data_IF_310871666000
#
_entry.id   IF_310871666000
#
_cell.length_a   1.000
_cell.length_b   1.000
_cell.length_c   1.000
_cell.angle_alpha   90.00
_cell.angle_beta   90.00
_cell.angle_gamma   90.00
#
_symmetry.space_group_name_H-M   'P 1'
#
loop_
_entity.id
_entity.type
_entity.pdbx_description
1 polymer ?
#
# COMPACT_ATOMS: atom_id res chain seq x y z
N UNK A 1 22.87 -1.56 57.66
CA UNK A 1 21.67 -1.75 57.29
C UNK A 1 21.83 -0.14 56.08
N UNK A 2 21.81 -0.98 54.81
CA UNK A 2 21.74 0.50 53.57
C UNK A 2 20.81 -0.40 52.79
N UNK A 3 20.09 0.23 51.75
CA UNK A 3 19.12 -0.56 50.40
C UNK A 3 19.75 -0.46 49.47
N UNK A 4 18.85 -1.68 48.80
CA UNK A 4 19.37 -2.69 47.80
C UNK A 4 18.49 -1.45 46.42
N UNK A 5 19.14 -1.55 45.56
CA UNK A 5 18.46 -0.38 44.36
C UNK A 5 17.91 -1.38 43.76
N UNK A 6 16.67 -0.88 43.03
CA UNK A 6 15.33 -0.78 42.10
C UNK A 6 16.22 -1.51 40.76
N UNK A 7 15.81 -3.12 40.42
CA UNK A 7 16.20 -3.26 39.15
C UNK A 7 15.07 -3.12 38.68
N UNK A 8 15.27 -2.36 36.99
CA UNK A 8 14.18 -2.51 36.03
C UNK A 8 14.16 -3.47 35.18
N UNK A 9 13.14 -4.32 35.02
CA UNK A 9 13.42 -5.34 34.07
C UNK A 9 12.94 -4.94 32.48
N UNK A 10 14.12 -4.22 31.49
CA UNK A 10 13.89 -4.05 30.19
C UNK A 10 13.96 -6.00 29.74
N UNK A 11 12.44 -5.82 29.22
CA UNK A 11 12.92 -7.16 28.88
C UNK A 11 13.24 -7.10 26.77
N UNK A 12 14.56 -7.30 26.33
CA UNK A 12 14.78 -7.38 24.99
C UNK A 12 13.92 -7.65 24.08
N UNK A 13 13.75 -7.07 22.82
CA UNK A 13 13.12 -6.84 21.91
C UNK A 13 13.88 -7.99 20.96
N UNK A 14 13.42 -8.68 20.47
CA UNK A 14 13.63 -9.91 19.57
C UNK A 14 13.37 -8.81 18.07
N UNK A 15 14.36 -9.72 17.23
CA UNK A 15 14.27 -8.58 15.52
C UNK A 15 13.45 -10.25 14.90
N UNK A 16 12.25 -10.10 14.40
CA UNK A 16 11.72 -10.83 13.51
C UNK A 16 12.45 -11.05 12.03
N UNK A 17 12.87 -11.65 12.11
CA UNK A 17 14.06 -12.47 10.95
C UNK A 17 12.90 -12.50 9.99
N UNK A 18 12.43 -11.35 8.71
CA UNK A 18 12.19 -12.10 7.73
C UNK A 18 12.92 -11.62 6.69
N UNK A 19 13.87 -12.92 6.57
CA UNK A 19 14.14 -13.05 5.27
C UNK A 19 13.36 -13.68 4.67
N UNK A 20 13.44 -13.15 3.34
CA UNK A 20 13.02 -13.70 1.72
C UNK A 20 14.26 -12.99 0.57
N UNK A 21 14.18 -14.48 -0.55
CA UNK A 21 15.74 -14.08 -1.46
C UNK A 21 15.29 -13.05 -2.43
N UNK A 22 15.88 -12.17 -2.64
CA UNK A 22 16.45 -11.74 -3.63
C UNK A 22 16.17 -12.40 -5.20
N UNK A 23 15.66 -11.73 -5.87
CA UNK A 23 16.13 -12.30 -7.40
C UNK A 23 14.92 -13.26 -7.68
N UNK A 24 13.82 -13.54 -8.29
CA UNK A 24 12.94 -13.83 -9.42
C UNK A 24 12.26 -13.77 -10.70
N UNK A 25 12.23 -13.31 -11.70
CA UNK A 25 11.60 -13.01 -12.86
C UNK A 25 10.22 -13.48 -12.85
N UNK A 26 9.46 -11.83 -13.11
CA UNK A 26 8.40 -12.36 -13.71
C UNK A 26 7.66 -13.99 -14.72
N UNK A 27 6.91 -14.39 -13.30
CA UNK A 27 5.95 -15.48 -14.21
C UNK A 27 4.93 -15.69 -13.40
N UNK A 28 3.85 -15.42 -14.16
CA UNK A 28 2.45 -15.57 -13.54
C UNK A 28 2.35 -16.70 -12.69
N UNK A 29 2.55 -16.75 -11.41
CA UNK A 29 1.24 -17.91 -10.57
C UNK A 29 -0.44 -18.42 -10.68
N UNK A 30 -0.18 -19.16 -11.56
CA UNK A 30 -1.58 -19.89 -11.95
C UNK A 30 -1.62 -20.68 -10.49
N UNK A 31 -2.63 -19.85 -9.87
CA UNK A 31 -3.19 -20.13 -8.41
C UNK A 31 -4.08 -21.24 -8.15
N UNK A 32 -4.39 -22.28 -9.35
CA UNK A 32 -6.17 -22.94 -9.57
C UNK A 32 -5.25 -24.00 -8.64
N UNK A 33 -3.80 -24.18 -8.86
CA UNK A 33 -3.68 -25.90 -8.49
C UNK A 33 -2.97 -26.07 -6.95
N UNK A 34 -3.26 -25.55 -6.05
CA UNK A 34 -2.53 -25.68 -4.92
C UNK A 34 -3.92 -25.53 -3.67
N UNK A 35 -5.24 -25.48 -4.09
CA UNK A 35 -5.83 -25.20 -2.88
C UNK A 35 -7.06 -26.31 -2.85
N UNK A 36 -7.06 -27.71 -3.72
CA UNK A 36 -7.68 -28.12 -3.62
C UNK A 36 -7.68 -29.62 -2.32
N UNK A 37 -6.81 -29.51 -1.71
CA UNK A 37 -6.04 -30.28 -0.29
C UNK A 37 -6.64 -30.49 1.52
N UNK A 38 -7.41 -28.86 1.36
CA UNK A 38 -7.50 -29.00 2.92
C UNK A 38 -9.29 -28.32 2.97
N UNK A 39 -10.33 -29.48 2.49
CA UNK A 39 -11.09 -29.07 3.54
C UNK A 39 -11.70 -30.21 4.27
N UNK A 40 -11.05 -29.90 5.59
CA UNK A 40 -11.92 -30.69 6.54
C UNK A 40 -12.90 -30.12 7.62
N UNK A 41 -13.98 -30.56 7.36
CA UNK A 41 -14.78 -30.79 8.93
C UNK A 41 -14.90 -29.53 9.72
N UNK A 42 -15.88 -28.70 10.13
CA UNK A 42 -16.14 -28.02 10.91
C UNK A 42 -16.92 -28.34 11.54
N UNK A 43 -17.78 -29.40 11.95
CA UNK A 43 -18.97 -29.86 12.69
C UNK A 43 -19.21 -29.20 13.91
N UNK A 44 -19.90 -27.83 14.42
CA UNK A 44 -19.95 -27.32 15.32
C UNK A 44 -20.79 -25.84 15.48
N UNK A 45 -21.75 -25.89 14.34
CA UNK A 45 -22.10 -24.60 14.07
C UNK A 45 -23.59 -24.87 14.84
N UNK A 46 -23.22 -23.69 16.14
CA UNK A 46 -24.28 -22.94 16.87
C UNK A 46 -25.87 -22.92 16.82
N UNK A 47 -26.64 -23.41 17.11
CA UNK A 47 -28.17 -23.01 17.18
C UNK A 47 -28.42 -21.77 16.86
N UNK A 48 -27.77 -20.24 17.02
CA UNK A 48 -27.92 -19.36 16.56
C UNK A 48 -27.70 -19.05 14.74
N UNK A 49 -26.71 -20.01 14.51
CA UNK A 49 -26.58 -19.96 13.04
C UNK A 49 -27.82 -20.86 12.47
N UNK A 50 -28.68 -21.62 13.10
CA UNK A 50 -30.22 -22.34 13.16
C UNK A 50 -30.62 -21.09 12.88
N UNK A 51 -30.88 -20.22 14.09
CA UNK A 51 -31.87 -19.61 14.41
C UNK A 51 -31.80 -18.52 13.06
N UNK A 52 -30.62 -17.49 12.98
CA UNK A 52 -30.79 -17.09 12.20
C UNK A 52 -30.72 -17.39 10.73
N UNK A 53 -30.66 -18.67 10.31
CA UNK A 53 -30.80 -19.11 8.55
C UNK A 53 -32.35 -19.37 8.74
N UNK A 54 -32.97 -19.63 9.81
CA UNK A 54 -34.68 -19.52 9.92
C UNK A 54 -35.10 -17.88 9.90
N UNK A 55 -34.36 -17.03 10.10
CA UNK A 55 -35.04 -15.63 10.05
C UNK A 55 -34.94 -15.25 8.93
N UNK A 56 -33.84 -15.54 8.72
CA UNK A 56 -33.83 -15.28 7.38
C UNK A 56 -34.85 -15.84 6.04
N UNK A 57 -34.86 -17.14 6.15
CA UNK A 57 -35.80 -17.42 4.95
C UNK A 57 -36.76 -17.12 5.27
N UNK A 58 -37.57 -16.56 6.70
CA UNK A 58 -38.77 -16.07 6.79
C UNK A 58 -38.55 -14.69 6.68
N UNK A 59 -38.20 -13.74 6.60
CA UNK A 59 -37.51 -12.45 6.33
C UNK A 59 -36.34 -12.43 5.36
N UNK A 60 -36.35 -12.47 3.46
CA UNK A 60 -35.60 -12.55 2.51
C UNK A 60 -35.30 -10.88 2.26
N UNK A 61 -33.98 -10.42 2.80
CA UNK A 61 -33.66 -9.26 2.35
C UNK A 61 -34.26 -8.80 0.91
N UNK A 62 -35.09 -8.37 1.14
CA UNK A 62 -35.91 -7.09 0.25
C UNK A 62 -35.68 -6.09 0.82
N UNK A 63 -35.31 -5.45 -0.30
CA UNK A 63 -35.35 -3.29 0.22
C UNK A 63 -36.70 -3.07 -0.62
N UNK A 64 -37.76 -3.30 0.52
CA UNK A 64 -39.09 -2.47 -0.09
C UNK A 64 -39.10 -1.87 0.69
N UNK A 65 -39.46 -0.85 0.18
CA UNK A 65 -40.29 0.44 0.80
C UNK A 65 -41.32 0.26 1.76
N UNK A 66 -41.35 1.50 2.83
CA UNK A 66 -42.01 1.15 3.85
C UNK A 66 -43.51 0.31 3.74
N UNK A 67 -44.13 -0.43 4.70
CA UNK A 67 -44.89 -0.28 5.15
C UNK A 67 -45.40 -0.44 6.35
N UNK A 68 -46.31 -0.25 6.91
CA UNK A 68 -46.46 0.42 8.46
C UNK A 68 -46.72 -1.02 9.73
N UNK A 69 -45.78 -0.62 10.40
CA UNK A 69 -45.47 -1.33 11.58
C UNK A 69 -46.76 -2.04 12.31
N UNK A 70 -46.53 -3.43 11.97
CA UNK A 70 -47.33 -3.91 12.60
C UNK A 70 -46.19 -4.42 14.43
N UNK A 71 -46.59 -3.63 15.11
CA UNK A 71 -45.71 -3.61 16.41
C UNK A 71 -44.97 -5.00 16.85
N UNK A 72 -43.83 -5.49 16.34
CA UNK A 72 -43.56 -6.34 17.12
C UNK A 72 -42.67 -5.98 18.00
N UNK A 73 -43.18 -6.23 19.21
CA UNK A 73 -42.38 -5.62 20.67
C UNK A 73 -40.96 -5.92 20.87
N UNK A 74 -40.19 -4.78 20.39
CA UNK A 74 -38.80 -4.83 20.48
C UNK A 74 -38.45 -4.85 21.60
N UNK A 75 -37.15 -6.04 21.62
CA UNK A 75 -36.22 -5.41 22.73
C UNK A 75 -35.77 -4.11 23.16
N UNK A 76 -35.87 -3.93 24.43
CA UNK A 76 -34.96 -2.42 24.96
C UNK A 76 -33.35 -2.73 24.81
N UNK A 77 -32.95 -1.28 23.75
CA UNK A 77 -31.47 -1.86 23.66
C UNK A 77 -30.70 -2.29 24.56
N UNK A 78 -31.03 -1.59 26.08
CA UNK A 78 -30.16 -2.18 27.04
C UNK A 78 -29.92 -4.00 27.20
N UNK A 79 -31.10 -4.24 26.78
CA UNK A 79 -31.77 -5.74 27.04
C UNK A 79 -30.73 -6.64 26.09
N UNK A 80 -30.45 -5.91 24.32
CA UNK A 80 -30.02 -6.30 23.69
C UNK A 80 -28.53 -6.22 24.15
N UNK A 81 -28.01 -5.17 24.34
CA UNK A 81 -26.77 -4.87 24.98
C UNK A 81 -25.79 -6.28 26.03
N UNK A 82 -26.76 -6.24 26.90
CA UNK A 82 -26.65 -7.65 27.78
C UNK A 82 -27.01 -8.62 27.22
N UNK A 83 -27.69 -9.15 26.32
CA UNK A 83 -27.57 -10.06 25.84
C UNK A 83 -26.26 -10.53 24.22
N UNK A 84 -25.90 -9.17 23.84
CA UNK A 84 -24.95 -9.26 23.08
C UNK A 84 -23.51 -9.58 23.94
N UNK A 85 -23.37 -8.67 25.08
CA UNK A 85 -22.52 -8.88 25.64
C UNK A 85 -22.11 -10.10 26.06
N UNK A 86 -23.00 -11.51 25.63
CA UNK A 86 -22.33 -12.47 26.56
C UNK A 86 -22.25 -13.80 25.08
N UNK A 87 -22.67 -12.74 23.75
CA UNK A 87 -22.27 -13.64 22.13
C UNK A 87 -20.75 -13.39 22.18
N UNK A 88 -20.11 -14.98 22.21
CA UNK A 88 -18.63 -14.73 20.88
C UNK A 88 -18.89 -14.39 19.91
N UNK A 89 -17.79 -14.24 19.20
CA UNK A 89 -17.48 -13.59 17.67
C UNK A 89 -18.16 -13.98 16.85
N UNK A 90 -18.51 -15.10 16.49
CA UNK A 90 -19.29 -15.62 15.80
C UNK A 90 -20.54 -15.78 15.88
N UNK A 91 -20.90 -15.44 16.54
CA UNK A 91 -22.43 -15.38 16.90
C UNK A 91 -22.84 -13.74 17.03
N UNK A 92 -22.24 -13.16 17.30
CA UNK A 92 -22.10 -11.51 17.33
C UNK A 92 -22.29 -11.12 16.10
N UNK A 93 -21.42 -11.51 14.90
CA UNK A 93 -21.35 -11.50 13.47
C UNK A 93 -22.58 -12.04 12.82
N UNK A 94 -23.18 -12.94 13.78
CA UNK A 94 -24.84 -13.56 12.87
C UNK A 94 -25.86 -12.75 13.34
N UNK A 95 -25.88 -12.15 14.16
CA UNK A 95 -26.90 -11.41 15.15
C UNK A 95 -27.11 -10.04 14.15
N UNK A 96 -25.99 -9.31 14.10
CA UNK A 96 -25.81 -8.04 13.28
C UNK A 96 -26.72 -8.28 12.25
N UNK A 97 -26.84 -9.65 11.60
CA UNK A 97 -27.72 -9.37 10.28
C UNK A 97 -29.17 -9.86 10.06
N UNK A 98 -29.43 -9.81 11.31
CA UNK A 98 -31.19 -10.02 11.89
C UNK A 98 -31.89 -8.74 11.49
N UNK A 99 -31.58 -8.30 11.96
CA UNK A 99 -32.81 -6.59 11.72
C UNK A 99 -31.49 -5.26 12.07
N UNK A 100 -32.56 -3.95 11.77
CA UNK A 100 -31.47 -2.90 11.66
C UNK A 100 -30.58 -2.68 13.47
N UNK A 101 -31.76 -2.96 14.13
CA UNK A 101 -32.47 -2.52 15.29
C UNK A 101 -30.60 -2.97 16.11
N UNK A 102 -30.58 -4.70 16.03
CA UNK A 102 -29.87 -5.69 16.33
C UNK A 102 -28.04 -4.83 15.68
N UNK A 103 -28.26 -4.41 14.22
CA UNK A 103 -27.09 -4.04 13.77
C UNK A 103 -26.79 -2.59 14.49
N UNK A 104 -27.61 -1.72 15.12
CA UNK A 104 -27.30 -0.50 15.84
C UNK A 104 -26.83 -0.78 17.29
N UNK A 105 -27.55 -1.61 17.88
CA UNK A 105 -26.88 -1.93 19.14
C UNK A 105 -25.74 -2.72 18.93
N UNK A 106 -25.28 -3.67 18.39
CA UNK A 106 -24.18 -4.63 18.28
C UNK A 106 -22.82 -3.49 17.33
N UNK A 107 -22.99 -2.22 16.45
CA UNK A 107 -22.46 -1.54 16.19
C UNK A 107 -21.90 -0.44 17.39
N UNK A 108 -22.43 0.05 18.38
CA UNK A 108 -22.34 0.64 19.71
C UNK A 108 -21.90 0.32 20.53
N UNK A 109 -22.29 -1.35 21.01
CA UNK A 109 -21.61 -2.05 22.13
C UNK A 109 -20.36 -2.21 22.17
N UNK A 110 -19.50 -1.17 23.27
CA UNK A 110 -18.06 -1.55 23.38
C UNK A 110 -17.45 -2.53 23.39
N UNK A 111 -18.29 -3.38 23.93
CA UNK A 111 -17.53 -5.06 24.34
C UNK A 111 -17.39 -5.66 22.95
N UNK A 112 -18.46 -5.34 21.79
CA UNK A 112 -17.83 -5.90 20.66
C UNK A 112 -17.23 -5.72 20.21
N UNK A 113 -16.29 -4.23 19.90
CA UNK A 113 -15.20 -3.91 19.42
C UNK A 113 -13.90 -4.07 20.49
N UNK A 114 -14.24 -4.70 21.98
CA UNK A 114 -13.16 -4.98 22.31
C UNK A 114 -12.75 -6.48 22.52
N UNK A 115 -14.09 -7.15 22.39
CA UNK A 115 -14.03 -8.42 22.05
C UNK A 115 -13.65 -9.42 20.64
N UNK A 116 -13.62 -8.55 19.87
CA UNK A 116 -13.54 -8.97 18.48
C UNK A 116 -12.08 -9.03 18.20
N UNK A 117 -11.18 -10.29 18.05
CA UNK A 117 -9.41 -9.95 17.78
C UNK A 117 -9.17 -9.48 16.26
N UNK A 118 -8.59 -8.52 15.94
CA UNK A 118 -8.35 -7.76 14.65
C UNK A 118 -8.14 -8.61 13.81
N UNK A 119 -8.35 -8.77 12.51
CA UNK A 119 -7.96 -9.59 11.72
C UNK A 119 -7.14 -9.07 10.93
N UNK A 120 -5.60 -9.29 10.67
CA UNK A 120 -4.77 -9.38 9.66
C UNK A 120 -4.93 -9.29 8.29
N UNK A 121 -5.01 -8.28 7.57
CA UNK A 121 -5.75 -7.91 6.28
C UNK A 121 -4.31 -8.32 5.40
N UNK A 122 -3.69 -9.21 5.08
CA UNK A 122 -2.36 -9.38 4.43
C UNK A 122 -2.32 -8.21 3.35
N UNK A 123 -3.62 -8.14 2.41
CA UNK A 123 -4.10 -7.63 1.38
C UNK A 123 -5.27 -6.57 0.75
N UNK A 124 -5.81 -5.87 1.17
CA UNK A 124 -6.96 -5.01 0.55
C UNK A 124 -6.30 -4.39 -0.56
N UNK A 125 -7.23 -4.65 -1.59
CA UNK A 125 -7.29 -5.13 -2.69
C UNK A 125 -8.75 -3.92 -3.52
N UNK A 126 -8.30 -2.66 -4.66
CA UNK A 126 -9.84 -2.10 -4.85
C UNK A 126 -9.56 -2.37 -6.15
N UNK A 127 -10.69 -3.14 -7.18
CA UNK A 127 -10.10 -3.04 -8.49
C UNK A 127 -11.74 -2.33 -9.06
N UNK A 128 -11.44 -2.04 -10.57
CA UNK A 128 -13.30 -2.51 -11.44
C UNK A 128 -13.31 -3.73 -11.99
N UNK A 129 -14.80 -3.84 -11.29
CA UNK A 129 -15.09 -4.90 -12.15
C UNK A 129 -16.69 -5.09 -12.55
N UNK A 130 -16.55 -5.32 -13.91
CA UNK A 130 -17.65 -5.11 -15.07
C UNK A 130 -18.87 -3.76 -14.51
N UNK A 131 -18.55 -3.10 -14.45
CA UNK A 131 -19.04 -1.45 -13.74
C UNK A 131 -19.15 -1.22 -12.47
N UNK A 132 -18.64 -2.21 -11.54
CA UNK A 132 -18.73 -1.60 -10.45
C UNK A 132 -17.86 -2.16 -9.65
N UNK A 133 -17.40 -1.55 -8.58
CA UNK A 133 -16.12 -1.55 -7.61
C UNK A 133 -16.11 -2.89 -6.52
N UNK A 134 -14.96 -3.52 -7.10
CA UNK A 134 -14.65 -4.89 -6.18
C UNK A 134 -13.91 -4.62 -4.67
N UNK A 135 -14.29 -4.59 -3.86
CA UNK A 135 -13.39 -4.65 -3.01
C UNK A 135 -13.07 -5.90 -2.22
N UNK A 136 -11.52 -6.36 -2.24
CA UNK A 136 -11.31 -7.54 -2.31
C UNK A 136 -10.04 -7.62 -1.36
N UNK A 137 -10.64 -8.25 0.39
CA UNK A 137 -9.66 -8.42 1.36
C UNK A 137 -9.47 -9.93 1.24
N UNK A 138 -7.79 -9.96 1.76
CA UNK A 138 -7.28 -11.44 2.06
C UNK A 138 -6.78 -11.27 3.08
N UNK A 139 -7.28 -12.45 3.98
CA UNK A 139 -6.85 -12.77 5.59
C UNK A 139 -5.55 -13.42 5.47
N UNK A 140 -4.26 -12.94 6.46
CA UNK A 140 -3.22 -13.66 6.60
C UNK A 140 -3.34 -15.20 7.53
N UNK A 141 -2.63 -15.92 7.31
CA UNK A 141 -2.83 -17.41 7.86
C UNK A 141 -3.76 -18.64 7.61
N UNK A 142 -5.27 -17.85 7.47
CA UNK A 142 -6.43 -18.58 6.67
C UNK A 142 -6.30 -19.22 5.19
N UNK A 143 -6.12 -18.09 4.11
CA UNK A 143 -5.45 -18.53 2.75
C UNK A 143 -7.36 -17.90 2.30
N UNK A 144 -8.12 -17.49 3.75
CA UNK A 144 -9.46 -16.71 3.05
C UNK A 144 -9.40 -15.71 2.10
N UNK A 145 -9.90 -15.56 0.72
CA UNK A 145 -9.92 -14.27 0.57
C UNK A 145 -11.57 -14.12 0.38
N UNK A 146 -11.66 -12.75 0.62
CA UNK A 146 -13.57 -12.31 0.48
C UNK A 146 -13.39 -11.07 -0.40
N UNK A 147 -14.74 -10.79 -1.17
CA UNK A 147 -15.18 -9.61 -1.59
C UNK A 147 -16.42 -9.03 -1.77
N UNK A 148 -16.75 -7.83 -2.05
CA UNK A 148 -17.42 -6.94 -2.06
C UNK A 148 -17.67 -6.15 -3.20
N UNK A 149 -18.66 -6.10 -3.91
CA UNK A 149 -18.96 -5.66 -5.17
C UNK A 149 -19.85 -4.30 -4.67
N UNK A 150 -19.47 -3.17 -4.91
CA UNK A 150 -19.86 -2.05 -4.61
C UNK A 150 -20.69 -0.94 -6.00
N UNK A 151 -21.91 -0.75 -6.47
CA UNK A 151 -22.21 -0.06 -7.53
C UNK A 151 -22.10 1.41 -7.07
N UNK A 152 -22.20 2.61 -8.18
CA UNK A 152 -21.56 3.68 -7.90
C UNK A 152 -22.93 4.47 -6.99
N UNK A 153 -24.18 4.05 -7.22
CA UNK A 153 -24.82 4.55 -6.40
C UNK A 153 -24.51 3.94 -4.96
N UNK A 154 -23.81 2.91 -4.53
CA UNK A 154 -23.70 2.62 -3.10
C UNK A 154 -22.62 2.94 -2.40
N UNK A 155 -22.17 3.89 -3.25
CA UNK A 155 -20.52 5.03 -2.76
C UNK A 155 -21.10 6.09 -2.52
N UNK A 156 -21.97 6.67 -3.64
CA UNK A 156 -22.60 8.03 -3.30
C UNK A 156 -23.59 8.19 -2.06
N UNK A 157 -24.38 6.89 -1.59
CA UNK A 157 -25.14 6.95 -0.81
C UNK A 157 -24.35 6.76 0.70
N UNK A 158 -23.15 6.60 0.73
CA UNK A 158 -22.45 6.61 1.81
C UNK A 158 -22.92 5.61 2.78
N UNK A 159 -22.29 4.22 2.18
CA UNK A 159 -22.82 2.85 2.77
C UNK A 159 -21.72 2.18 4.19
N UNK A 160 -22.21 2.18 4.91
CA UNK A 160 -21.11 1.81 5.46
C UNK A 160 -20.53 0.45 5.88
N UNK A 161 -19.18 0.25 6.05
CA UNK A 161 -18.70 -0.55 6.29
C UNK A 161 -17.80 -0.41 7.30
N UNK A 162 -17.83 0.30 8.16
CA UNK A 162 -16.78 0.86 9.79
C UNK A 162 -17.08 -0.06 10.63
N UNK A 163 -17.92 -1.21 10.72
CA UNK A 163 -17.99 -2.72 11.73
C UNK A 163 -16.92 -3.54 11.10
N UNK A 164 -16.64 -3.29 10.01
CA UNK A 164 -15.94 -4.65 9.14
C UNK A 164 -14.15 -3.99 9.18
N UNK A 165 -14.01 -2.87 8.91
CA UNK A 165 -12.76 -1.96 8.99
C UNK A 165 -12.29 -2.14 10.59
N UNK A 166 -12.98 -1.38 11.49
CA UNK A 166 -13.16 -1.88 13.03
C UNK A 166 -11.93 -2.80 13.26
N UNK A 167 -12.04 -3.84 12.38
CA UNK A 167 -11.52 -5.16 12.87
C UNK A 167 -10.48 -5.82 11.45
N UNK A 168 -10.14 -4.59 11.43
CA UNK A 168 -9.17 -4.88 9.92
C UNK A 168 -8.01 -4.59 10.08
N UNK A 169 -6.44 -4.68 10.49
CA UNK A 169 -5.34 -4.48 10.11
C UNK A 169 -4.45 -4.32 9.22
N UNK A 170 -4.68 -3.56 8.12
CA UNK A 170 -4.11 -3.72 6.72
C UNK A 170 -2.56 -3.26 6.48
N UNK A 171 -1.95 -4.71 6.08
CA UNK A 171 -0.94 -4.53 6.10
C UNK A 171 -0.63 -3.90 4.43
N UNK A 172 -1.39 -4.18 3.32
CA UNK A 172 -0.82 -3.33 2.02
C UNK A 172 -2.18 -3.70 1.23
N UNK A 173 -2.30 -1.98 0.84
CA UNK A 173 -3.24 -1.65 -0.09
C UNK A 173 -2.92 -1.26 -1.32
N UNK A 174 -4.05 -1.81 -2.39
CA UNK A 174 -3.62 -2.12 -4.03
C UNK A 174 -4.74 -1.59 -4.56
N UNK A 175 -4.29 -1.01 -5.82
CA UNK A 175 -5.46 -0.37 -6.21
C UNK A 175 -5.00 -0.67 -7.79
N UNK A 176 -6.02 -1.42 -8.52
CA UNK A 176 -5.76 -2.01 -9.68
C UNK A 176 -6.93 -2.19 -10.77
N UNK A 177 -6.56 -1.43 -11.97
CA UNK A 177 -7.39 -1.30 -12.69
C UNK A 177 -8.91 -0.63 -12.86
N UNK A 178 -8.34 0.53 -11.88
CA UNK A 178 -9.67 1.17 -11.39
C UNK A 178 -9.39 3.06 -11.99
N UNK A 179 -10.05 3.56 -12.10
CA UNK A 179 -10.57 5.03 -12.08
C UNK A 179 -10.84 5.70 -10.64
N UNK A 180 -9.46 6.45 -9.67
CA UNK A 180 -9.76 6.85 -8.77
C UNK A 180 -10.38 7.92 -8.70
N UNK A 181 -11.33 8.35 -8.27
CA UNK A 181 -12.21 9.83 -7.67
C UNK A 181 -12.00 10.03 -6.43
N UNK A 182 -12.29 11.06 -6.03
CA UNK A 182 -12.33 12.24 -4.97
C UNK A 182 -13.67 11.15 -3.92
N UNK A 183 -14.72 10.83 -4.43
CA UNK A 183 -15.53 9.84 -3.68
C UNK A 183 -14.99 8.83 -3.41
N UNK A 184 -14.28 7.86 -4.13
CA UNK A 184 -13.69 6.83 -3.98
C UNK A 184 -12.38 7.32 -2.84
N UNK A 185 -11.88 7.99 -2.98
CA UNK A 185 -11.01 8.34 -1.95
C UNK A 185 -11.14 8.84 -0.44
N UNK A 186 -12.53 9.91 -0.52
CA UNK A 186 -13.04 9.59 0.72
C UNK A 186 -13.75 8.50 1.24
N UNK A 187 -14.64 7.65 0.23
CA UNK A 187 -15.11 6.57 1.00
C UNK A 187 -14.03 5.65 1.81
N UNK A 188 -13.43 5.62 1.09
CA UNK A 188 -12.02 4.70 1.60
C UNK A 188 -11.04 5.09 2.65
N UNK A 189 -10.66 6.62 3.11
CA UNK A 189 -10.70 7.56 4.04
C UNK A 189 -11.51 7.36 5.46
N UNK A 190 -12.40 7.52 5.00
CA UNK A 190 -13.49 7.56 6.21
C UNK A 190 -12.95 5.95 6.85
N UNK A 191 -13.31 4.99 6.05
CA UNK A 191 -13.45 3.26 7.04
C UNK A 191 -11.93 2.99 7.35
N UNK A 192 -11.17 3.73 6.34
CA UNK A 192 -9.45 3.06 7.12
C UNK A 192 -9.38 4.12 8.51
N UNK A 193 -9.88 5.69 8.55
CA UNK A 193 -9.99 6.05 9.96
C UNK A 193 -10.24 5.51 10.95
N UNK A 194 -11.35 4.79 10.83
CA UNK A 194 -11.79 3.56 12.22
C UNK A 194 -11.33 2.22 12.00
N UNK A 195 -9.89 2.15 11.23
CA UNK A 195 -9.26 0.40 10.94
C UNK A 195 -7.90 0.88 12.70
N UNK A 196 -8.37 0.33 13.70
CA UNK A 196 -7.35 0.19 14.51
C UNK A 196 -5.88 -0.02 14.46
N UNK A 197 -5.14 0.92 14.52
CA UNK A 197 -3.61 0.70 14.22
C UNK A 197 -3.59 0.82 13.09
N UNK A 198 -4.51 1.63 12.39
CA UNK A 198 -4.34 1.77 10.94
C UNK A 198 -2.57 2.31 9.66
N UNK A 199 -1.64 1.75 9.98
CA UNK A 199 -0.10 1.35 9.28
C UNK A 199 0.36 0.42 8.20
N UNK A 200 -0.72 0.88 7.23
CA UNK A 200 -0.28 -0.08 6.12
C UNK A 200 1.57 -0.16 5.46
N UNK A 201 1.76 -1.38 5.42
CA UNK A 201 3.11 -1.48 4.74
C UNK A 201 3.45 -0.63 3.44
N UNK A 202 2.55 -0.89 2.63
CA UNK A 202 3.17 -0.75 1.59
C UNK A 202 1.40 -0.41 0.35
N UNK A 203 1.98 0.43 -0.24
CA UNK A 203 0.67 1.01 -0.79
C UNK A 203 1.08 1.13 -2.69
N UNK A 204 0.75 0.57 -3.51
CA UNK A 204 0.77 0.00 -4.82
C UNK A 204 -0.38 0.57 -5.86
N UNK A 205 -0.19 1.47 -6.67
CA UNK A 205 -1.09 1.72 -7.47
C UNK A 205 -1.03 1.34 -8.63
N UNK A 206 -1.77 0.05 -9.57
CA UNK A 206 -0.89 -0.25 -10.99
C UNK A 206 -2.27 -0.40 -11.39
N UNK A 207 -1.90 0.31 -13.09
CA UNK A 207 -3.14 0.38 -14.27
C UNK A 207 -4.69 1.68 -13.60
N UNK A 208 -3.93 2.34 -12.58
CA UNK A 208 -5.16 3.11 -12.31
C UNK A 208 -5.16 4.69 -13.09
N UNK A 209 -6.13 4.68 -13.33
CA UNK A 209 -6.87 6.03 -14.07
C UNK A 209 -6.47 7.14 -12.86
N UNK A 210 -6.37 8.06 -13.02
CA UNK A 210 -6.18 9.59 -12.47
C UNK A 210 -6.85 10.73 -12.60
N UNK A 211 -7.46 10.49 -14.07
CA UNK A 211 -8.20 11.68 -15.23
C UNK A 211 -8.82 12.80 -14.15
N UNK A 212 -9.26 12.04 -13.20
CA UNK A 212 -11.06 12.46 -12.76
C UNK A 212 -10.12 13.02 -10.67
N UNK A 213 -9.28 12.29 -10.56
CA UNK A 213 -8.61 13.00 -9.72
C UNK A 213 -8.08 14.36 -9.31
N UNK A 214 -8.01 15.16 -8.43
CA UNK A 214 -7.22 16.76 -8.12
C UNK A 214 -5.87 16.14 -7.40
N UNK A 215 -5.22 17.05 -7.77
CA UNK A 215 -3.59 16.38 -6.67
C UNK A 215 -3.99 16.91 -5.74
N UNK A 216 -4.66 17.62 -5.14
CA UNK A 216 -4.43 17.84 -3.80
C UNK A 216 -5.85 16.73 -2.93
N UNK A 217 -6.80 16.08 -3.61
CA UNK A 217 -7.51 15.17 -2.88
C UNK A 217 -6.19 13.83 -2.88
N UNK A 218 -5.51 13.69 -4.04
CA UNK A 218 -4.80 12.87 -4.11
C UNK A 218 -3.58 12.98 -2.88
N UNK A 219 -2.97 14.06 -2.56
CA UNK A 219 -1.94 14.31 -1.88
C UNK A 219 -2.71 13.92 -0.37
N UNK A 220 -4.04 14.55 0.10
CA UNK A 220 -4.49 14.40 1.25
C UNK A 220 -4.84 13.20 1.77
N UNK A 221 -5.21 11.71 0.99
CA UNK A 221 -5.35 10.71 1.00
C UNK A 221 -3.86 10.22 1.15
N UNK A 222 -3.13 10.65 0.39
CA UNK A 222 -1.57 9.95 0.44
C UNK A 222 -1.06 10.08 2.07
N UNK A 223 -0.97 11.60 2.21
CA UNK A 223 -0.75 11.81 3.35
C UNK A 223 -1.03 10.79 4.64
N UNK A 224 -2.19 10.36 4.67
CA UNK A 224 -2.71 9.99 5.61
C UNK A 224 -2.09 8.51 5.57
N UNK A 225 -1.87 7.68 4.34
CA UNK A 225 -1.41 6.42 4.06
C UNK A 225 0.01 6.41 4.27
N UNK A 226 0.80 7.50 4.06
CA UNK A 226 2.32 7.10 4.11
C UNK A 226 2.62 7.20 4.89
N UNK A 227 2.88 7.66 6.13
CA UNK A 227 3.48 7.77 6.85
C UNK A 227 4.29 6.39 7.38
N UNK A 228 3.50 5.31 7.45
CA UNK A 228 4.11 4.02 7.89
C UNK A 228 4.29 3.14 6.82
N UNK A 229 4.70 3.68 5.52
CA UNK A 229 4.71 2.74 4.80
C UNK A 229 6.02 2.68 4.16
N UNK A 230 6.64 1.09 3.93
CA UNK A 230 8.05 0.77 3.30
C UNK A 230 8.05 0.74 2.00
N UNK A 231 6.78 0.27 1.19
CA UNK A 231 6.89 0.30 0.10
C UNK A 231 6.04 1.15 -0.58
N UNK A 232 6.11 1.84 -1.77
CA UNK A 232 5.34 2.39 -2.46
C UNK A 232 5.31 2.48 -4.00
N UNK A 233 4.41 2.36 -4.83
CA UNK A 233 4.78 1.31 -6.00
C UNK A 233 3.20 2.51 -7.19
N UNK A 234 3.59 3.16 -7.76
CA UNK A 234 3.01 3.56 -8.99
C UNK A 234 3.32 3.45 -10.35
N UNK A 235 2.43 1.92 -10.92
CA UNK A 235 2.68 1.60 -12.00
C UNK A 235 1.51 1.49 -13.10
N UNK A 236 2.08 2.26 -14.04
CA UNK A 236 0.89 2.41 -15.18
C UNK A 236 0.10 3.29 -15.35
N UNK A 237 0.12 4.27 -14.34
CA UNK A 237 -1.03 5.44 -14.18
C UNK A 237 -0.89 5.77 -15.31
N UNK A 238 -2.51 6.20 -15.91
CA UNK A 238 -2.95 6.53 -16.87
C UNK A 238 -3.56 8.65 -16.17
N UNK A 239 -3.89 9.32 -17.08
CA UNK A 239 -4.64 10.32 -16.76
C UNK A 239 -3.75 11.37 -16.08
N UNK A 240 -2.58 10.80 -16.23
CA UNK A 240 -1.28 11.21 -14.94
C UNK A 240 -1.11 13.26 -15.61
N UNK A 241 -1.19 13.92 -14.55
CA UNK A 241 -0.76 15.40 -14.72
C UNK A 241 0.79 15.51 -14.08
N UNK A 242 1.04 16.06 -14.50
CA UNK A 242 2.90 16.79 -13.89
C UNK A 242 3.04 17.26 -12.80
N UNK A 243 1.91 17.62 -12.19
CA UNK A 243 1.66 18.02 -10.85
C UNK A 243 1.03 17.34 -9.52
N UNK A 244 0.54 16.25 -10.40
CA UNK A 244 -0.21 15.12 -9.54
C UNK A 244 1.31 14.45 -8.21
N UNK A 245 1.90 14.16 -8.96
CA UNK A 245 3.08 13.46 -8.18
C UNK A 245 4.16 14.38 -8.10
N UNK A 246 4.39 15.08 -7.14
CA UNK A 246 5.71 16.11 -6.59
C UNK A 246 6.51 15.69 -5.69
N UNK A 247 7.39 16.48 -5.39
CA UNK A 247 8.62 16.37 -3.85
C UNK A 247 7.50 16.70 -2.98
N UNK A 248 6.58 17.24 -2.84
CA UNK A 248 5.53 17.43 -1.76
C UNK A 248 4.72 16.53 -1.10
N UNK A 249 4.01 15.48 -2.34
CA UNK A 249 3.77 14.29 -2.08
C UNK A 249 4.69 13.42 -1.72
N UNK A 250 5.78 13.29 -1.69
CA UNK A 250 7.05 12.48 -1.92
C UNK A 250 7.64 12.88 -0.03
N UNK A 251 7.28 13.97 0.23
CA UNK A 251 8.07 14.42 1.35
C UNK A 251 6.86 13.57 2.75
N UNK A 252 5.67 13.12 2.21
CA UNK A 252 4.88 12.48 3.50
C UNK A 252 5.58 11.06 3.41
N UNK A 253 6.54 10.45 3.03
CA UNK A 253 6.94 9.39 3.13
C UNK A 253 7.79 9.12 3.81
N UNK A 254 7.92 8.61 5.17
CA UNK A 254 8.97 8.52 6.18
C UNK A 254 10.26 8.09 6.12
N UNK A 255 10.74 8.76 5.59
CA UNK A 255 12.73 8.69 5.27
C UNK A 255 13.10 8.15 6.18
N UNK A 256 12.99 7.70 7.54
CA UNK A 256 13.52 6.36 7.78
C UNK A 256 13.30 4.99 7.73
N UNK A 257 11.81 4.97 7.11
CA UNK A 257 11.07 3.60 6.92
C UNK A 257 11.01 3.05 5.43
N UNK A 258 10.96 4.22 4.85
CA UNK A 258 11.08 3.23 2.90
C UNK A 258 12.00 2.54 3.01
N UNK A 259 11.52 1.77 2.37
CA UNK A 259 12.17 0.90 1.86
C UNK A 259 12.66 0.68 0.06
N UNK A 260 11.45 0.84 -0.65
CA UNK A 260 11.67 1.03 -2.17
C UNK A 260 9.99 1.66 -2.22
N UNK A 261 10.97 2.23 -3.32
CA UNK A 261 9.87 3.51 -4.33
C UNK A 261 9.80 3.10 -5.35
N UNK A 262 8.79 2.93 -6.16
CA UNK A 262 8.62 3.09 -7.69
C UNK A 262 7.66 3.65 -8.68
N UNK A 263 8.03 4.55 -10.00
CA UNK A 263 7.01 5.26 -10.47
C UNK A 263 7.65 4.57 -12.02
N UNK A 264 6.59 3.57 -12.30
CA UNK A 264 6.87 3.29 -13.78
C UNK A 264 5.59 3.55 -14.51
N UNK A 265 6.34 3.62 -16.25
CA UNK A 265 5.29 3.91 -17.18
C UNK A 265 4.17 4.99 -16.81
N UNK A 266 4.13 5.95 -16.42
CA UNK A 266 3.22 7.24 -16.31
C UNK A 266 3.10 8.10 -18.00
N UNK A 267 1.57 7.94 -18.02
CA UNK A 267 0.58 8.18 -18.95
C UNK A 267 0.28 9.29 -18.91
N UNK A 268 0.82 10.63 -19.31
CA UNK A 268 0.21 12.00 -19.16
C UNK A 268 -0.75 12.24 -20.11
N UNK A 269 -2.12 13.07 -19.31
CA UNK A 269 -3.06 13.77 -20.12
C UNK A 269 -2.80 14.30 -20.94
N UNK A 270 -1.55 15.24 -20.86
CA UNK A 270 -1.93 16.41 -22.29
C UNK A 270 -0.69 15.98 -22.51
N UNK A 271 -0.62 15.38 -24.58
CA UNK A 271 0.45 15.42 -25.57
C UNK A 271 1.53 16.12 -25.42
N UNK A 272 1.31 17.64 -25.23
CA UNK A 272 2.20 18.58 -25.96
C UNK A 272 2.89 18.96 -24.65
N UNK A 273 2.55 18.38 -23.42
CA UNK A 273 3.44 19.41 -22.43
C UNK A 273 4.46 18.39 -22.01
N UNK A 274 5.44 18.76 -21.33
CA UNK A 274 6.60 18.20 -20.52
C UNK A 274 6.25 17.04 -20.12
N UNK A 275 5.93 15.97 -20.29
CA UNK A 275 5.78 14.65 -19.53
C UNK A 275 6.57 14.24 -18.71
N UNK A 276 7.08 14.84 -17.90
CA UNK A 276 7.76 14.76 -16.51
C UNK A 276 6.90 15.01 -15.31
N UNK A 277 6.94 14.38 -14.29
CA UNK A 277 6.91 14.29 -13.01
C UNK A 277 7.31 15.56 -12.19
N UNK A 278 7.50 16.30 -11.31
CA UNK A 278 7.55 17.28 -10.20
C UNK A 278 8.14 16.68 -8.91
N UNK A 279 9.00 15.36 -9.48
CA UNK A 279 9.97 14.69 -8.34
C UNK A 279 11.27 14.61 -8.58
N UNK A 280 11.75 15.93 -7.74
CA UNK A 280 13.09 15.99 -8.22
C UNK A 280 14.02 15.98 -6.81
N UNK A 281 15.43 16.44 -7.20
CA UNK A 281 16.45 16.34 -6.65
C UNK A 281 16.01 16.74 -5.27
N UNK A 282 15.18 17.13 -4.74
CA UNK A 282 14.51 17.70 -3.43
C UNK A 282 14.55 16.17 -2.82
N UNK A 283 13.72 15.18 -3.39
CA UNK A 283 13.55 13.86 -2.87
C UNK A 283 14.54 13.25 -2.75
N UNK A 284 15.17 13.33 -3.17
CA UNK A 284 16.63 12.47 -3.39
C UNK A 284 17.67 13.24 -1.93
N UNK A 285 17.68 14.41 -2.02
CA UNK A 285 18.18 15.02 -0.67
C UNK A 285 17.90 14.77 0.13
N UNK A 286 16.82 14.66 0.73
CA UNK A 286 15.96 14.25 1.90
C UNK A 286 16.34 12.54 2.26
N UNK A 287 15.86 11.76 1.38
CA UNK A 287 16.12 10.51 1.77
C UNK A 287 17.53 10.42 1.85
N UNK A 288 18.54 10.94 1.07
CA UNK A 288 20.10 11.07 1.79
C UNK A 288 20.59 11.82 2.57
N UNK A 289 20.16 13.11 2.92
CA UNK A 289 20.47 13.35 4.52
C UNK A 289 19.49 12.62 5.58
N UNK A 290 18.50 11.42 5.55
CA UNK A 290 17.68 11.07 6.22
C UNK A 290 19.25 9.75 6.21
N UNK A 291 19.76 9.30 5.68
CA UNK A 291 20.72 8.35 6.07
C UNK A 291 19.62 6.96 5.04
N UNK A 292 19.22 7.18 4.30
CA UNK A 292 18.45 6.05 4.15
C UNK A 292 18.00 6.41 2.27
N UNK A 293 18.28 4.44 2.03
CA UNK A 293 18.81 4.67 0.36
C UNK A 293 17.99 3.31 0.34
N UNK A 294 16.04 3.82 -0.57
CA UNK A 294 16.08 2.29 -0.88
C UNK A 294 15.90 2.15 -2.06
N UNK A 295 15.31 1.09 -2.30
CA UNK A 295 15.54 0.76 -3.99
C UNK A 295 14.85 1.64 -4.75
N UNK A 296 15.06 2.11 -5.86
CA UNK A 296 14.57 3.48 -6.79
C UNK A 296 14.44 2.68 -7.95
N UNK A 297 13.14 3.11 -8.20
CA UNK A 297 12.52 3.05 -9.84
C UNK A 297 11.92 4.16 -10.05
N UNK A 298 12.66 4.84 -11.01
CA UNK A 298 12.40 6.74 -10.98
C UNK A 298 11.60 6.67 -12.49
N UNK A 299 11.14 7.13 -13.18
CA UNK A 299 10.58 7.17 -14.64
C UNK A 299 9.88 8.50 -14.94
N UNK A 300 10.56 9.03 -15.90
CA UNK A 300 10.27 10.40 -16.11
C UNK A 300 10.19 11.77 -15.07
N UNK A 301 11.29 11.95 -14.05
CA UNK A 301 11.37 12.71 -13.27
C UNK A 301 11.93 13.55 -13.31
N UNK A 302 11.99 14.94 -12.46
CA UNK A 302 13.18 16.10 -12.72
C UNK A 302 14.54 16.01 -11.43
N UNK A 303 15.37 14.62 -12.27
CA UNK A 303 16.42 14.37 -11.20
C UNK A 303 17.49 14.65 -11.89
N UNK A 304 18.71 14.88 -11.60
CA UNK A 304 19.78 15.39 -12.09
C UNK A 304 20.80 14.74 -11.93
N UNK A 305 21.98 14.58 -13.05
CA UNK A 305 22.71 13.15 -13.03
C UNK A 305 24.06 13.90 -12.01
N UNK A 306 23.75 15.54 -11.39
CA UNK A 306 24.95 16.04 -10.11
C UNK A 306 24.49 15.20 -9.04
N UNK A 307 22.82 15.16 -8.48
CA UNK A 307 22.26 15.24 -7.67
C UNK A 307 22.35 13.24 -7.23
N UNK A 308 21.95 12.38 -8.50
CA UNK A 308 22.38 11.10 -8.17
C UNK A 308 23.52 10.72 -8.05
N UNK A 309 24.63 11.49 -8.77
CA UNK A 309 26.07 11.12 -8.35
C UNK A 309 26.47 11.18 -6.73
N UNK A 310 25.98 12.42 -6.42
CA UNK A 310 25.82 12.38 -4.72
C UNK A 310 24.99 12.04 -3.83
N UNK A 311 23.92 11.28 -4.47
CA UNK A 311 23.21 10.08 -3.67
C UNK A 311 24.05 9.13 -3.85
N UNK A 312 24.40 8.66 -4.91
CA UNK A 312 25.57 7.62 -5.14
C UNK A 312 26.63 7.69 -3.83
N UNK A 313 27.08 8.63 -4.21
CA UNK A 313 28.76 8.86 -2.92
C UNK A 313 27.96 8.73 -1.35
N UNK A 314 26.64 9.37 -1.57
CA UNK A 314 26.50 9.37 0.56
C UNK A 314 25.96 8.07 0.84
N UNK A 315 25.34 7.11 -0.53
CA UNK A 315 25.39 6.14 0.18
C UNK A 315 26.31 4.82 0.15
N UNK A 316 27.82 4.83 -0.74
CA UNK A 316 29.03 4.48 -0.16
C UNK A 316 29.55 5.18 0.99
N UNK A 317 29.51 5.83 1.09
CA UNK A 317 29.87 6.36 2.64
C UNK A 317 28.88 6.04 3.71
N UNK A 318 27.71 5.46 3.11
CA UNK A 318 27.28 5.09 4.83
C UNK A 318 27.39 3.33 4.42
N UNK A 319 27.97 2.90 3.32
CA UNK A 319 27.95 1.56 3.46
C UNK A 319 29.11 1.13 4.10
N UNK A 320 30.31 2.15 3.71
CA UNK A 320 31.57 1.86 4.53
C UNK A 320 31.44 1.56 6.16
N UNK A 321 30.60 2.83 6.12
CA UNK A 321 30.43 2.80 8.07
C UNK A 321 29.95 1.45 8.31
N UNK A 322 28.31 1.26 7.89
CA UNK A 322 27.93 -0.16 8.09
C UNK A 322 28.18 -1.35 7.21
N UNK A 323 29.12 -1.93 7.26
CA UNK A 323 29.96 -3.19 6.88
C UNK A 323 29.22 -4.72 6.90
N UNK A 324 28.23 -4.53 7.39
CA UNK A 324 27.47 -5.81 7.44
C UNK A 324 25.65 -5.62 7.51
N UNK A 325 25.34 -4.50 7.08
CA UNK A 325 24.06 -4.67 6.87
C UNK A 325 23.59 -3.98 5.20
N UNK A 326 24.33 -3.12 4.86
CA UNK A 326 23.72 -2.71 3.49
C UNK A 326 23.71 -3.72 2.70
N UNK A 327 22.59 -4.07 1.69
CA UNK A 327 21.39 -4.76 0.98
C UNK A 327 22.03 -3.84 -0.05
N UNK A 328 22.71 -4.45 -1.16
CA UNK A 328 22.84 -4.13 -2.86
C UNK A 328 21.49 -3.19 -3.06
N UNK A 329 22.17 -1.92 -3.14
CA UNK A 329 20.65 -1.13 -3.73
C UNK A 329 20.64 -1.32 -5.25
N UNK A 330 19.67 -1.25 -5.42
CA UNK A 330 19.13 -0.98 -7.11
C UNK A 330 18.81 0.39 -7.16
N UNK A 331 18.97 1.25 -8.31
CA UNK A 331 18.64 2.49 -8.36
C UNK A 331 18.16 2.22 -10.33
N UNK A 332 17.27 2.87 -10.38
CA UNK A 332 16.81 2.32 -11.77
C UNK A 332 16.53 3.94 -12.53
N UNK A 333 16.96 4.79 -13.01
CA UNK A 333 16.16 6.12 -13.72
C UNK A 333 15.78 5.57 -14.85
N UNK A 334 14.85 5.83 -14.97
CA UNK A 334 14.26 5.94 -16.66
C UNK A 334 13.71 7.49 -17.18
N UNK A 335 13.95 7.74 -18.75
CA UNK A 335 13.24 8.48 -19.22
C UNK A 335 13.61 9.89 -18.52
N UNK A 336 14.59 10.54 -17.79
CA UNK A 336 14.77 11.41 -17.03
C UNK A 336 15.66 12.83 -17.78
N UNK A 337 15.59 13.18 -18.11
CA UNK A 337 15.69 14.13 -19.60
C UNK A 337 17.08 14.96 -18.73
N UNK A 338 17.37 14.99 -17.87
CA UNK A 338 18.73 15.94 -16.80
C UNK A 338 19.64 14.59 -16.25
N UNK A 339 19.23 13.50 -16.52
CA UNK A 339 20.43 12.50 -16.20
C UNK A 339 20.27 11.88 -17.87
N UNK A 340 21.74 12.54 -18.24
CA UNK A 340 22.49 11.04 -19.44
C UNK A 340 23.98 10.53 -18.45
N UNK A 341 23.68 9.44 -19.33
CA UNK A 341 24.89 8.32 -18.99
C UNK A 341 26.49 8.77 -19.02
N UNK A 342 26.75 9.90 -19.92
CA UNK A 342 27.91 11.08 -19.95
C UNK A 342 27.88 11.57 -18.82
N UNK A 343 26.93 12.27 -18.60
CA UNK A 343 26.47 13.13 -17.51
C UNK A 343 27.01 13.18 -15.98
N UNK A 344 26.45 11.37 -16.10
CA UNK A 344 26.64 10.68 -14.52
C UNK A 344 28.20 10.52 -14.21
N UNK A 345 28.33 9.82 -15.42
CA UNK A 345 29.96 9.05 -15.48
C UNK A 345 31.23 9.96 -15.34
N UNK A 346 30.97 11.54 -15.67
CA UNK A 346 31.42 13.40 -15.36
C UNK A 346 31.23 13.11 -14.02
N UNK A 347 30.26 13.12 -13.66
CA UNK A 347 29.99 13.97 -11.81
C UNK A 347 30.59 13.04 -11.08
N UNK A 348 30.38 11.24 -11.54
CA UNK A 348 31.45 10.06 -10.82
C UNK A 348 32.93 10.43 -10.54
N UNK A 349 33.06 10.58 -12.16
CA UNK A 349 34.56 11.02 -11.81
C UNK A 349 34.99 12.14 -11.32
N UNK A 350 34.52 12.98 -10.97
CA UNK A 350 34.33 14.42 -10.33
C UNK A 350 34.63 14.34 -8.91
N UNK A 351 34.08 13.15 -8.10
CA UNK A 351 34.20 12.70 -7.08
C UNK A 351 34.68 11.73 -6.71
N UNK A 352 35.51 11.30 -7.50
CA UNK A 352 36.61 10.33 -7.44
C UNK A 352 35.61 8.58 -7.54
N UNK A 353 34.76 8.74 -7.78
CA UNK A 353 33.89 7.36 -8.49
C UNK A 353 33.81 6.23 -8.92
N UNK A 354 34.65 5.57 -8.75
CA UNK A 354 34.80 4.47 -9.94
C UNK A 354 33.60 3.69 -10.36
N UNK A 355 32.88 4.19 -11.77
CA UNK A 355 32.07 3.78 -11.98
C UNK A 355 32.56 2.53 -13.58
N UNK A 356 32.00 1.37 -13.76
CA UNK A 356 32.32 0.51 -14.54
C UNK A 356 30.77 0.21 -15.06
N UNK A 357 30.55 -0.03 -16.35
CA UNK A 357 29.39 -0.30 -17.39
C UNK A 357 29.59 -1.97 -17.33
N UNK A 358 28.28 -2.58 -17.37
CA UNK A 358 28.35 -3.83 -17.17
C UNK A 358 28.21 -4.35 -18.85
N UNK A 359 29.29 -4.79 -19.00
CA UNK A 359 29.59 -5.10 -20.41
C UNK A 359 28.50 -6.18 -20.86
N UNK A 360 27.69 -7.08 -20.07
CA UNK A 360 26.28 -8.17 -20.48
C UNK A 360 25.37 -6.81 -20.80
N UNK A 361 24.89 -5.71 -19.76
CA UNK A 361 23.63 -4.89 -20.12
C UNK A 361 23.94 -3.37 -20.06
N UNK A 362 24.07 -2.65 -21.25
CA UNK A 362 24.63 -1.46 -21.62
C UNK A 362 23.40 -0.72 -20.79
N UNK A 363 24.40 0.29 -20.43
CA UNK A 363 23.35 1.57 -19.35
C UNK A 363 23.30 0.72 -17.77
N UNK A 364 23.86 -0.38 -17.27
CA UNK A 364 24.16 -1.05 -16.55
C UNK A 364 24.91 -0.43 -15.19
N UNK A 365 25.20 0.11 -14.80
CA UNK A 365 27.06 0.89 -13.59
C UNK A 365 26.68 0.17 -12.91
N UNK A 366 28.08 -0.60 -12.54
CA UNK A 366 27.98 -0.89 -11.13
C UNK A 366 29.19 0.80 -10.31
N UNK A 367 29.05 0.78 -9.12
CA UNK A 367 29.73 2.45 -8.43
C UNK A 367 30.00 1.94 -7.23
N UNK A 368 31.23 2.09 -7.36
CA UNK A 368 32.12 1.86 -5.79
C UNK A 368 33.50 3.03 -5.95
N UNK A 369 33.87 3.03 -4.15
CA UNK A 369 35.16 3.57 -4.32
C UNK A 369 36.13 2.77 -4.15
N UNK A 370 37.54 3.59 -4.56
CA UNK A 370 38.46 2.50 -4.73
C UNK A 370 38.88 2.30 -2.91
N UNK A 371 38.32 2.54 -2.38
CA UNK A 371 39.44 1.69 -0.96
C UNK A 371 38.20 0.70 -0.27
N UNK A 372 36.67 0.61 -1.45
CA UNK A 372 35.78 -0.40 -0.55
C UNK A 372 34.90 -0.87 -1.91
N UNK A 373 35.90 -1.71 -2.44
CA UNK A 373 35.35 -2.62 -3.61
C UNK A 373 34.01 -3.66 -3.41
N UNK A 374 34.03 -4.19 -2.40
CA UNK A 374 32.79 -4.79 -1.90
C UNK A 374 31.16 -3.85 -1.85
N UNK A 375 31.31 -2.74 -1.75
CA UNK A 375 29.94 -1.97 -1.08
C UNK A 375 29.43 -1.20 -3.17
N UNK A 376 28.85 -2.31 -3.50
CA UNK A 376 28.58 -1.64 -5.05
C UNK A 376 27.87 -0.76 -5.01
N UNK A 377 27.19 0.32 -5.69
CA UNK A 377 25.98 0.69 -6.25
C UNK A 377 25.60 0.63 -7.55
N UNK A 378 24.43 -0.21 -7.84
CA UNK A 378 23.51 -0.79 -9.13
C UNK A 378 23.02 0.46 -9.66
N UNK A 379 23.14 0.79 -10.55
CA UNK A 379 22.01 2.01 -11.60
C UNK A 379 22.20 1.80 -12.73
N UNK A 380 20.85 1.33 -13.02
CA UNK A 380 20.82 1.52 -14.28
C UNK A 380 19.98 3.06 -15.29
N UNK A 381 20.34 3.33 -16.49
CA UNK A 381 20.16 4.49 -16.59
C UNK A 381 19.68 4.23 -18.43
N UNK A 382 17.99 4.88 -18.34
CA UNK A 382 17.65 3.94 -19.33
C UNK A 382 16.86 5.20 -20.18
N UNK A 383 17.87 5.56 -21.43
CA UNK A 383 16.94 6.64 -22.27
C UNK A 383 16.45 5.88 -23.38
N UNK A 384 14.83 6.08 -23.71
CA UNK A 384 14.18 5.57 -24.93
C UNK A 384 14.08 7.16 -25.68
N UNK A 385 15.10 7.11 -26.69
CA UNK A 385 15.05 7.48 -28.04
C UNK A 385 15.92 7.65 -28.59
N UNK A 386 16.27 6.59 -29.52
CA UNK A 386 16.85 6.63 -30.76
C UNK A 386 16.47 8.11 -31.43
N UNK A 387 18.18 8.75 -32.02
CA UNK A 387 18.26 9.92 -32.10
C UNK A 387 17.77 9.60 -33.77
N UNK A 388 16.40 10.14 -34.08
CA UNK A 388 15.95 10.07 -35.61
C UNK A 388 17.16 10.98 -35.86
N UNK A 389 18.02 10.18 -36.28
CA UNK A 389 18.96 10.91 -37.49
C UNK A 389 18.25 11.13 -38.78
N UNK A 390 18.47 12.66 -38.71
CA UNK A 390 18.26 13.58 -39.73
C UNK A 390 18.32 13.10 -41.03
N UNK A 391 17.91 12.49 -41.51
CA UNK A 391 17.79 12.19 -43.68
C UNK A 391 17.09 13.68 -43.59
N UNK A 392 18.27 14.74 -43.64
CA UNK A 392 17.79 15.69 -44.96
C UNK A 392 18.66 14.65 -46.54
N UNK A 393 16.93 14.80 -46.89
CA UNK A 393 17.91 14.98 -48.70
C UNK A 393 16.05 14.72 -49.02
#
# INVERSE_FOLDING_TARGET
MAPNPIESSHSPFRPRQLSFPAVESSKALDFRRLFKSNQTMDHGASLIRRCVSTIRKRNPIVYHEELPSQSQAQLPNELLTNVFSRLEGADLRSARAVCRQWNRVIEHTKYVLETLTPRTVSRFVVQSSRGALELRWCVYGRGESRSLLLTPQQLRSGLSLEFAFRHFEIQRIIFKNVSLTEELLSFLRRHFEVSPRFAPLSFVLESVDVSALSPAAFERFFAFVAPSLETFQLRSLSGLRADTVTDSLMRHLDAQKVRSIEISAPRFVFAHRPKLLRVSDLTLARLSCGGNFPALHLERCQITSLMLAHYTENYLKKAAQDARRIQSQVCTIKKCPAVSNQGYENECRRRSLSCEEDDKKRNLYSVHTEEHAEAAFTISLIDDEPRSDVLVQ
#
